data_IF_298372070219
#
_entry.id   IF_298372070219
#
_cell.length_a   1.000
_cell.length_b   1.000
_cell.length_c   1.000
_cell.angle_alpha   90.00
_cell.angle_beta   90.00
_cell.angle_gamma   90.00
#
_symmetry.space_group_name_H-M   'P 1'
#
loop_
_entity.id
_entity.type
_entity.pdbx_description
1 polymer ?
#
# COMPACT_ATOMS: atom_id res chain seq x y z
N UNK A 1 -56.51 -7.32 -17.36
CA UNK A 1 -55.73 -7.13 -16.32
C UNK A 1 -55.91 -8.32 -15.91
N UNK A 2 -56.53 -9.32 -15.08
CA UNK A 2 -56.47 -10.23 -14.01
C UNK A 2 -56.13 -11.59 -14.76
N UNK A 3 -56.08 -11.83 -16.16
CA UNK A 3 -55.84 -12.66 -17.14
C UNK A 3 -54.43 -12.11 -17.51
N UNK A 4 -54.14 -11.06 -18.14
CA UNK A 4 -52.73 -11.10 -18.04
C UNK A 4 -51.71 -11.11 -17.01
N UNK A 5 -52.18 -10.54 -15.53
CA UNK A 5 -50.94 -10.90 -14.56
C UNK A 5 -51.23 -11.86 -14.31
N UNK A 6 -52.17 -12.89 -14.45
CA UNK A 6 -52.17 -14.84 -14.37
C UNK A 6 -51.10 -14.81 -15.58
N UNK A 7 -50.93 -14.77 -16.23
CA UNK A 7 -49.63 -14.85 -17.78
C UNK A 7 -48.44 -14.59 -17.03
N UNK A 8 -48.36 -13.54 -16.98
CA UNK A 8 -46.75 -12.90 -16.21
C UNK A 8 -46.47 -13.79 -15.07
N UNK A 9 -47.72 -14.25 -13.97
CA UNK A 9 -47.11 -14.90 -12.87
C UNK A 9 -46.68 -16.01 -13.13
N UNK A 10 -47.20 -16.97 -14.38
CA UNK A 10 -46.69 -18.16 -15.12
C UNK A 10 -45.18 -18.30 -15.66
N UNK A 11 -45.42 -17.39 -16.68
CA UNK A 11 -44.17 -16.89 -17.04
C UNK A 11 -42.95 -16.84 -15.90
N UNK A 12 -42.97 -16.27 -15.30
CA UNK A 12 -41.91 -16.02 -14.15
C UNK A 12 -41.90 -16.95 -13.39
N UNK A 13 -42.76 -18.40 -13.24
CA UNK A 13 -42.72 -19.15 -12.01
C UNK A 13 -42.28 -20.00 -12.97
N UNK A 14 -42.21 -19.93 -14.59
CA UNK A 14 -42.02 -21.06 -15.17
C UNK A 14 -39.97 -20.60 -15.72
N UNK A 15 -39.39 -19.63 -15.47
CA UNK A 15 -38.27 -19.11 -15.40
C UNK A 15 -37.29 -19.38 -14.62
N UNK A 16 -36.31 -20.41 -14.60
CA UNK A 16 -35.18 -20.70 -13.64
C UNK A 16 -34.24 -18.96 -13.49
N UNK A 17 -33.81 -18.56 -14.45
CA UNK A 17 -33.63 -17.57 -14.55
C UNK A 17 -34.56 -16.06 -15.57
N UNK A 18 -34.71 -14.51 -15.63
CA UNK A 18 -35.13 -13.71 -16.31
C UNK A 18 -34.01 -13.53 -17.49
N UNK A 19 -34.02 -13.95 -18.37
CA UNK A 19 -33.18 -13.72 -19.55
C UNK A 19 -33.83 -12.35 -20.44
N UNK A 20 -33.12 -11.83 -20.89
CA UNK A 20 -33.67 -10.73 -21.90
C UNK A 20 -34.85 -10.70 -22.65
N UNK A 21 -35.18 -11.74 -23.41
CA UNK A 21 -35.80 -11.85 -24.11
C UNK A 21 -37.26 -12.23 -23.06
N UNK A 22 -37.23 -13.21 -21.92
CA UNK A 22 -38.26 -12.64 -21.03
C UNK A 22 -38.57 -11.85 -20.50
N UNK A 23 -37.72 -10.94 -20.19
CA UNK A 23 -38.23 -9.41 -19.68
C UNK A 23 -38.85 -8.46 -21.05
N UNK A 24 -38.56 -8.52 -21.83
CA UNK A 24 -39.08 -7.89 -23.14
C UNK A 24 -40.67 -8.65 -23.53
N UNK A 25 -40.73 -9.74 -23.05
CA UNK A 25 -42.14 -10.75 -23.31
C UNK A 25 -42.93 -10.33 -21.99
N UNK A 26 -42.90 -10.12 -20.85
CA UNK A 26 -43.45 -9.27 -19.73
C UNK A 26 -43.21 -7.95 -20.21
N UNK A 27 -42.81 -7.15 -20.44
CA UNK A 27 -43.41 -6.02 -20.93
C UNK A 27 -43.99 -5.69 -21.96
N UNK A 28 -43.95 -6.21 -23.11
CA UNK A 28 -45.05 -6.28 -24.09
C UNK A 28 -46.56 -6.84 -23.30
N UNK A 29 -46.44 -7.86 -22.45
CA UNK A 29 -47.87 -8.41 -21.90
C UNK A 29 -48.50 -7.08 -21.00
N UNK A 30 -47.39 -6.51 -20.15
CA UNK A 30 -47.60 -5.70 -19.19
C UNK A 30 -48.29 -4.07 -19.96
N UNK A 31 -48.00 -3.98 -21.04
CA UNK A 31 -48.25 -2.58 -22.17
C UNK A 31 -49.40 -2.73 -22.88
N UNK A 32 -49.53 -4.12 -23.42
CA UNK A 32 -50.80 -4.34 -23.76
C UNK A 32 -52.24 -4.70 -22.87
N UNK A 33 -51.85 -4.66 -21.56
CA UNK A 33 -52.58 -4.32 -20.65
C UNK A 33 -53.61 -3.24 -19.87
N UNK A 34 -52.85 -2.22 -20.69
CA UNK A 34 -53.27 -0.81 -20.64
C UNK A 34 -54.47 -0.53 -21.64
N UNK A 35 -55.76 -0.99 -21.52
CA UNK A 35 -56.97 0.02 -22.18
C UNK A 35 -56.90 1.21 -21.16
N UNK A 36 -56.80 2.61 -21.25
CA UNK A 36 -57.25 3.13 -20.69
C UNK A 36 -58.90 3.11 -20.21
N UNK A 37 -58.55 2.55 -19.06
CA UNK A 37 -60.20 3.15 -18.01
C UNK A 37 -59.99 3.73 -17.01
N UNK A 38 -60.41 5.15 -17.10
CA UNK A 38 -59.82 6.84 -16.54
C UNK A 38 -59.71 6.33 -14.52
N UNK A 39 -60.33 5.30 -14.33
CA UNK A 39 -60.36 5.45 -13.09
C UNK A 39 -59.72 3.50 -12.26
N UNK A 40 -59.08 3.08 -12.67
CA UNK A 40 -58.59 1.63 -11.66
C UNK A 40 -57.41 2.15 -11.26
N UNK A 41 -57.65 1.86 -9.96
CA UNK A 41 -56.79 1.77 -8.85
C UNK A 41 -55.09 0.65 -8.95
N UNK A 42 -55.09 0.02 -10.06
CA UNK A 42 -54.28 -0.89 -10.63
C UNK A 42 -53.51 -0.22 -11.89
N UNK A 43 -53.91 1.04 -12.14
CA UNK A 43 -53.30 1.37 -13.33
C UNK A 43 -51.20 2.04 -12.52
N UNK A 44 -51.75 2.41 -11.32
CA UNK A 44 -50.26 2.93 -10.60
C UNK A 44 -48.97 2.03 -10.67
N UNK A 45 -50.16 0.69 -9.99
CA UNK A 45 -48.83 -0.82 -9.76
C UNK A 45 -48.55 -1.08 -11.72
N UNK A 46 -49.09 -0.94 -12.59
CA UNK A 46 -48.88 -1.41 -13.91
C UNK A 46 -47.73 -0.51 -14.44
N UNK A 47 -47.66 0.94 -14.08
CA UNK A 47 -46.63 1.80 -14.17
C UNK A 47 -45.35 1.90 -13.55
N UNK A 48 -45.75 1.55 -12.10
CA UNK A 48 -44.53 1.30 -11.55
C UNK A 48 -43.79 -0.42 -12.09
N UNK A 49 -44.44 -1.08 -12.15
CA UNK A 49 -44.16 -2.67 -12.89
C UNK A 49 -43.71 -2.04 -14.16
N UNK A 50 -43.68 -1.74 -14.54
CA UNK A 50 -43.60 -1.28 -16.45
C UNK A 50 -42.08 -0.29 -16.14
N UNK A 51 -42.02 0.66 -15.30
CA UNK A 51 -40.87 1.45 -15.05
C UNK A 51 -39.61 -0.09 -13.90
N UNK A 52 -39.82 -0.53 -13.59
CA UNK A 52 -38.92 -1.59 -12.85
C UNK A 52 -38.38 -2.33 -13.97
N UNK A 53 -39.38 -2.58 -14.93
CA UNK A 53 -38.98 -3.70 -16.21
C UNK A 53 -37.92 -2.89 -17.28
N UNK A 54 -38.20 -1.48 -17.58
CA UNK A 54 -37.54 -0.26 -18.51
C UNK A 54 -35.99 -0.48 -17.77
N UNK A 55 -36.23 -0.48 -16.41
CA UNK A 55 -34.66 -0.07 -15.97
C UNK A 55 -34.07 -1.36 -16.06
N UNK A 56 -34.37 -2.15 -15.90
CA UNK A 56 -34.00 -3.69 -15.65
C UNK A 56 -33.51 -3.93 -17.09
N UNK A 57 -34.13 -3.93 -18.60
CA UNK A 57 -34.46 -3.88 -19.78
C UNK A 57 -32.88 -2.97 -20.19
N UNK A 58 -32.97 -1.61 -19.53
CA UNK A 58 -31.50 -0.87 -20.07
C UNK A 58 -30.26 -1.18 -19.59
N UNK A 59 -30.69 -1.65 -18.05
CA UNK A 59 -29.27 -2.30 -17.74
C UNK A 59 -28.55 -3.46 -18.18
N UNK A 60 -29.35 -4.26 -18.56
CA UNK A 60 -28.88 -5.48 -19.41
C UNK A 60 -28.94 -5.27 -21.14
N UNK A 61 -29.12 -3.96 -21.52
CA UNK A 61 -28.53 -3.28 -22.99
C UNK A 61 -27.23 -2.54 -22.95
N UNK A 62 -26.75 -2.16 -21.58
CA UNK A 62 -25.55 -1.59 -21.38
C UNK A 62 -24.14 -2.71 -21.97
N UNK A 63 -23.56 -2.50 -22.42
CA UNK A 63 -22.00 -3.79 -22.37
C UNK A 63 -21.37 -3.44 -20.97
N UNK A 64 -21.67 -4.87 -20.51
CA UNK A 64 -20.90 -4.68 -18.94
C UNK A 64 -20.35 -3.52 -18.21
N UNK A 65 -19.16 -2.95 -19.22
CA UNK A 65 -18.20 -2.17 -19.28
C UNK A 65 -18.88 -0.71 -18.88
N UNK A 66 -20.32 -0.29 -19.43
CA UNK A 66 -20.98 0.62 -19.35
C UNK A 66 -21.92 0.92 -17.86
N UNK A 67 -21.85 -0.36 -16.92
CA UNK A 67 -23.22 -0.91 -16.10
C UNK A 67 -22.35 -0.47 -15.14
N UNK A 68 -22.95 0.40 -14.42
CA UNK A 68 -21.79 1.01 -13.49
C UNK A 68 -22.21 0.07 -11.77
N UNK A 69 -23.08 -0.97 -12.04
CA UNK A 69 -22.90 -1.99 -11.17
C UNK A 69 -22.10 -2.74 -11.04
N UNK A 70 -22.44 -3.40 -12.34
CA UNK A 70 -21.12 -4.48 -12.82
C UNK A 70 -20.34 -4.12 -12.73
N UNK A 71 -19.20 -2.71 -13.26
CA UNK A 71 -18.09 -1.69 -13.41
C UNK A 71 -17.74 -1.82 -11.92
N UNK A 72 -18.40 -1.37 -10.82
CA UNK A 72 -18.21 -1.61 -9.20
C UNK A 72 -17.84 -3.28 -8.70
N UNK A 73 -18.77 -3.46 -8.95
CA UNK A 73 -18.17 -5.16 -8.17
C UNK A 73 -17.04 -5.86 -8.90
N UNK A 74 -16.65 -5.30 -10.58
CA UNK A 74 -15.38 -5.91 -11.16
C UNK A 74 -14.28 -5.11 -10.62
N UNK A 75 -14.67 -3.68 -10.22
CA UNK A 75 -13.21 -2.74 -9.34
C UNK A 75 -13.26 -3.61 -7.95
N UNK A 76 -14.10 -3.67 -7.82
CA UNK A 76 -13.80 -3.99 -5.78
C UNK A 76 -13.25 -5.61 -5.89
N UNK A 77 -13.68 -6.24 -6.79
CA UNK A 77 -12.64 -8.08 -6.86
C UNK A 77 -11.49 -7.96 -7.07
N UNK A 78 -11.00 -6.34 -7.92
CA UNK A 78 -9.81 -6.59 -8.09
C UNK A 78 -9.24 -6.23 -7.37
N UNK A 79 -7.77 -6.96 -7.37
CA UNK A 79 -6.46 -6.77 -6.11
C UNK A 79 -5.91 -5.31 -6.27
N UNK A 80 -5.52 -5.01 -5.33
CA UNK A 80 -5.52 -3.32 -5.66
C UNK A 80 -3.55 -3.73 -5.95
N UNK A 81 -3.53 -2.63 -7.31
CA UNK A 81 -1.36 -2.22 -7.88
C UNK A 81 -0.84 -1.30 -6.88
N UNK A 82 0.16 -1.89 -6.85
CA UNK A 82 0.90 -0.91 -6.36
C UNK A 82 2.15 -1.00 -6.86
N UNK A 83 2.13 0.52 -7.37
CA UNK A 83 3.90 0.27 -8.71
C UNK A 83 4.89 1.33 -7.73
N UNK A 84 6.51 0.61 -8.21
CA UNK A 84 7.30 1.52 -7.55
C UNK A 84 8.42 1.63 -8.65
N UNK A 85 8.78 2.37 -8.83
CA UNK A 85 9.96 3.43 -9.67
C UNK A 85 10.73 3.89 -9.02
N UNK A 86 10.28 5.17 -8.05
CA UNK A 86 11.00 5.84 -7.19
C UNK A 86 11.23 4.97 -5.90
N UNK A 87 12.48 4.82 -5.45
CA UNK A 87 12.15 4.40 -4.09
C UNK A 87 12.62 5.03 -2.86
N UNK A 88 12.81 6.91 -3.23
CA UNK A 88 13.06 7.40 -1.99
C UNK A 88 14.07 7.32 -0.92
N UNK A 89 15.31 7.13 -1.24
CA UNK A 89 16.11 6.77 -0.73
C UNK A 89 16.57 7.58 0.48
N UNK A 90 16.66 7.15 2.05
CA UNK A 90 16.86 7.78 3.15
C UNK A 90 18.38 8.76 3.17
N UNK A 91 18.08 9.91 3.65
CA UNK A 91 19.13 10.58 3.90
C UNK A 91 19.92 10.06 5.27
N UNK A 92 21.33 9.95 5.39
CA UNK A 92 21.88 10.08 6.98
C UNK A 92 21.52 10.96 8.25
N UNK A 93 21.04 12.35 7.10
CA UNK A 93 20.66 13.61 7.92
C UNK A 93 19.62 14.15 7.54
N UNK A 94 18.61 13.94 8.61
CA UNK A 94 17.22 14.41 8.82
C UNK A 94 16.89 15.10 9.57
N UNK A 95 16.31 16.44 8.55
CA UNK A 95 15.70 17.83 9.71
C UNK A 95 14.05 17.45 10.10
N UNK A 96 14.05 17.41 11.58
CA UNK A 96 12.86 16.80 12.10
C UNK A 96 11.32 17.52 11.62
N UNK A 97 11.92 19.03 11.85
CA UNK A 97 10.66 19.66 11.31
C UNK A 97 9.87 19.57 10.35
N UNK A 98 10.58 19.30 8.85
CA UNK A 98 10.40 18.90 7.82
C UNK A 98 9.62 17.95 7.44
N UNK A 99 10.17 16.97 8.30
CA UNK A 99 9.08 15.46 8.56
C UNK A 99 8.47 15.87 9.04
N UNK A 100 8.21 16.42 10.56
CA UNK A 100 6.59 16.95 11.20
C UNK A 100 5.60 17.36 9.82
N UNK A 101 6.11 18.22 9.20
CA UNK A 101 5.22 18.89 7.88
C UNK A 101 4.81 18.29 6.93
N UNK A 102 5.91 17.44 6.64
CA UNK A 102 5.64 16.64 5.09
C UNK A 102 4.94 15.52 5.46
N UNK A 103 4.60 14.78 6.95
CA UNK A 103 4.63 13.25 7.21
C UNK A 103 3.11 13.47 6.42
N UNK A 104 2.34 14.38 6.62
CA UNK A 104 0.54 14.33 6.34
C UNK A 104 0.22 15.06 4.90
N UNK A 105 1.32 15.41 4.90
CA UNK A 105 1.37 16.30 3.14
C UNK A 105 0.62 15.70 1.83
N UNK A 106 -0.34 15.76 0.97
CA UNK A 106 -0.78 15.71 -0.20
C UNK A 106 -0.44 15.86 -1.10
N UNK A 107 0.14 17.16 -1.13
CA UNK A 107 0.25 17.77 -2.22
C UNK A 107 1.59 17.78 -2.51
N UNK A 108 2.37 17.31 -1.98
CA UNK A 108 3.88 16.57 -2.57
C UNK A 108 3.69 15.89 -3.51
N UNK A 109 4.60 15.65 -4.71
CA UNK A 109 4.98 14.53 -6.11
C UNK A 109 6.49 14.59 -6.24
N UNK A 110 6.76 13.39 -6.85
CA UNK A 110 7.79 12.75 -7.54
C UNK A 110 8.99 12.31 -5.86
N UNK A 111 9.92 12.89 -5.88
CA UNK A 111 11.75 12.43 -5.67
C UNK A 111 10.75 12.94 -3.82
N UNK A 112 10.62 13.92 -3.54
CA UNK A 112 10.18 14.06 -1.93
C UNK A 112 8.96 13.77 -2.12
N UNK A 113 8.01 13.82 -2.66
CA UNK A 113 6.46 12.08 -1.80
C UNK A 113 7.54 10.57 -1.99
N UNK A 114 8.57 10.64 -2.47
CA UNK A 114 9.12 9.13 -1.99
C UNK A 114 10.06 9.08 -0.85
N UNK A 115 10.68 10.06 -0.44
CA UNK A 115 11.58 10.64 0.47
C UNK A 115 10.64 11.05 1.83
N UNK A 116 9.63 11.65 2.03
CA UNK A 116 8.49 11.64 2.54
C UNK A 116 7.57 10.13 3.26
N UNK A 117 7.46 9.59 1.75
CA UNK A 117 6.90 8.35 2.32
C UNK A 117 8.08 7.15 3.20
N UNK A 118 9.02 7.23 2.86
CA UNK A 118 10.43 6.45 3.19
C UNK A 118 10.20 6.37 4.61
N UNK A 119 10.48 8.09 4.87
CA UNK A 119 10.41 8.84 6.41
C UNK A 119 9.35 8.03 7.47
N UNK A 120 8.21 8.20 6.66
CA UNK A 120 6.90 7.90 7.38
C UNK A 120 7.39 6.14 8.05
N UNK A 121 7.42 5.76 7.07
CA UNK A 121 7.55 4.07 7.16
C UNK A 121 8.67 3.79 8.13
N UNK A 122 9.94 4.53 8.09
CA UNK A 122 11.12 4.30 8.90
C UNK A 122 10.85 4.95 10.90
N UNK A 123 9.58 5.52 10.95
CA UNK A 123 9.50 6.38 12.08
C UNK A 123 8.15 5.18 12.41
N UNK A 124 7.51 4.81 11.57
CA UNK A 124 6.26 3.90 12.04
C UNK A 124 6.99 2.32 12.36
N UNK A 125 8.06 2.07 11.37
CA UNK A 125 8.93 0.62 12.07
C UNK A 125 9.24 1.20 13.37
N UNK A 126 10.37 1.62 13.04
CA UNK A 126 10.78 2.15 14.59
C UNK A 126 10.10 2.28 15.93
N UNK A 127 8.77 2.70 15.88
CA UNK A 127 8.12 3.34 16.44
C UNK A 127 8.07 4.62 17.48
N UNK A 128 8.93 4.86 16.55
CA UNK A 128 9.13 6.35 17.12
C UNK A 128 8.39 8.08 16.73
N UNK A 129 7.85 8.82 17.28
CA UNK A 129 7.17 9.70 16.98
C UNK A 129 7.91 10.72 16.47
N UNK A 130 8.48 11.67 15.39
CA UNK A 130 9.35 12.28 15.63
C UNK A 130 9.28 13.88 15.83
N UNK A 131 7.91 14.18 16.06
CA UNK A 131 7.52 15.52 17.04
C UNK A 131 7.84 15.53 18.62
N UNK A 132 8.14 13.73 19.27
CA UNK A 132 8.08 14.08 20.46
C UNK A 132 9.90 13.54 20.82
N UNK A 133 10.70 13.19 19.85
CA UNK A 133 12.16 12.92 19.26
C UNK A 133 12.49 14.49 19.45
N UNK A 134 11.91 15.45 18.72
CA UNK A 134 11.99 16.69 18.75
C UNK A 134 11.60 17.67 20.08
N UNK A 135 10.81 17.13 20.71
CA UNK A 135 10.56 18.26 21.90
C UNK A 135 11.31 17.48 23.11
N UNK A 136 12.06 15.67 22.96
CA UNK A 136 12.95 15.91 23.87
C UNK A 136 14.16 16.21 23.91
N UNK A 137 14.40 17.29 22.67
CA UNK A 137 15.47 17.68 21.87
C UNK A 137 15.53 19.37 22.09
N UNK A 138 14.79 19.76 22.66
CA UNK A 138 14.58 21.29 22.81
C UNK A 138 15.39 21.85 23.74
N UNK A 139 16.37 22.89 23.51
CA UNK A 139 17.47 23.27 24.08
C UNK A 139 16.91 25.07 24.55
N UNK A 140 16.59 24.90 25.29
CA UNK A 140 15.96 25.86 26.42
C UNK A 140 17.22 27.30 26.51
N UNK A 141 16.91 28.32 26.35
CA UNK A 141 18.47 29.37 27.09
C UNK A 141 18.10 29.85 28.60
N UNK A 142 18.93 29.77 29.07
CA UNK A 142 18.75 30.39 31.02
C UNK A 142 18.01 30.14 31.64
N UNK A 143 18.35 28.23 31.92
CA UNK A 143 17.42 27.23 32.36
C UNK A 143 17.68 27.87 34.01
N UNK A 144 16.88 27.49 34.97
CA UNK A 144 17.26 27.43 36.57
C UNK A 144 17.73 25.80 36.60
N UNK A 145 18.40 25.63 37.86
CA UNK A 145 18.51 24.57 38.22
C UNK A 145 17.34 22.97 38.64
N UNK A 146 16.52 23.51 38.91
CA UNK A 146 15.09 22.50 38.32
C UNK A 146 14.70 22.05 36.85
N UNK A 147 15.15 23.18 36.05
CA UNK A 147 14.80 22.95 34.61
C UNK A 147 15.95 21.92 34.09
N UNK A 148 17.04 22.11 34.85
CA UNK A 148 18.02 21.65 34.35
C UNK A 148 18.20 19.92 34.44
N UNK A 149 17.73 19.93 35.65
CA UNK A 149 17.72 18.34 36.04
C UNK A 149 16.51 17.98 35.07
N UNK A 150 15.24 18.78 34.39
CA UNK A 150 13.90 17.88 33.89
C UNK A 150 14.40 17.69 32.48
N UNK A 151 15.49 18.75 32.03
CA UNK A 151 15.93 18.46 30.81
C UNK A 151 16.73 17.23 30.64
N UNK A 152 18.48 16.87 31.36
CA UNK A 152 18.55 16.07 31.51
C UNK A 152 18.12 14.90 31.46
N UNK A 153 16.85 14.24 32.22
CA UNK A 153 16.23 13.51 32.22
C UNK A 153 15.25 13.00 30.72
N UNK A 154 14.89 14.44 29.93
CA UNK A 154 14.14 14.19 28.62
C UNK A 154 14.83 13.94 27.94
N UNK A 155 16.66 13.98 27.73
CA UNK A 155 17.84 13.47 26.78
C UNK A 155 18.44 12.42 26.97
N UNK A 156 17.77 11.90 28.32
CA UNK A 156 18.29 10.58 28.90
C UNK A 156 17.06 9.92 27.86
N UNK A 157 16.11 9.92 28.36
CA UNK A 157 14.81 9.29 27.49
C UNK A 157 14.94 9.58 25.99
N UNK A 158 15.00 10.43 26.22
CA UNK A 158 15.29 10.88 24.02
C UNK A 158 16.29 9.28 23.80
N UNK A 159 17.52 9.45 24.35
CA UNK A 159 18.89 8.71 24.42
C UNK A 159 18.59 6.86 24.46
N UNK A 160 17.29 6.36 25.39
CA UNK A 160 17.21 5.22 25.49
C UNK A 160 16.09 5.17 24.12
N UNK A 161 15.43 5.85 24.08
CA UNK A 161 14.40 5.56 23.06
C UNK A 161 14.77 5.17 21.82
N UNK A 162 15.99 6.20 21.76
CA UNK A 162 16.84 6.42 20.36
C UNK A 162 17.65 4.85 20.02
N UNK A 163 18.44 4.57 20.89
CA UNK A 163 19.09 3.24 21.27
C UNK A 163 18.03 1.81 21.17
N UNK A 164 17.09 2.31 21.79
CA UNK A 164 16.13 0.61 21.23
C UNK A 164 15.89 0.73 19.73
N UNK A 165 15.18 2.07 18.68
CA UNK A 165 15.32 1.81 18.02
C UNK A 165 16.17 1.21 16.88
N UNK A 166 17.67 1.86 17.29
CA UNK A 166 19.26 1.52 17.05
C UNK A 166 18.64 -0.23 16.82
N UNK A 167 18.56 -0.95 18.07
CA UNK A 167 18.85 -2.04 18.21
C UNK A 167 17.72 -3.18 17.41
N UNK A 168 16.47 -2.15 17.31
CA UNK A 168 15.29 -3.46 16.66
C UNK A 168 15.60 -2.80 15.28
N UNK A 169 16.21 -1.63 14.29
CA UNK A 169 16.35 -1.90 12.70
C UNK A 169 17.40 -2.87 12.84
N UNK A 170 18.61 -2.73 13.76
CA UNK A 170 19.71 -3.88 13.32
C UNK A 170 19.32 -5.17 12.95
N UNK A 171 18.95 -5.80 14.43
CA UNK A 171 18.43 -6.83 14.65
C UNK A 171 17.36 -7.40 13.26
N UNK A 172 16.38 -6.73 12.80
CA UNK A 172 15.33 -6.73 11.70
C UNK A 172 15.97 -6.65 11.03
N UNK A 173 16.85 -5.69 10.04
CA UNK A 173 17.55 -5.83 8.71
C UNK A 173 18.06 -7.15 8.81
N UNK A 174 19.15 -7.46 9.67
CA UNK A 174 20.05 -8.69 9.30
C UNK A 174 19.44 -9.94 9.13
N UNK A 175 18.45 -9.93 9.42
CA UNK A 175 17.51 -11.45 8.72
C UNK A 175 17.35 -11.26 7.29
N UNK A 176 17.81 -10.03 6.83
CA UNK A 176 17.29 -9.98 5.49
C UNK A 176 18.73 -9.76 4.39
N UNK A 177 19.44 -8.77 5.17
CA UNK A 177 20.78 -8.41 4.39
C UNK A 177 21.66 -9.50 4.94
N UNK A 178 22.36 -10.19 4.39
CA UNK A 178 23.28 -11.23 4.23
C UNK A 178 25.13 -10.84 3.83
N UNK A 179 25.17 -9.72 3.04
CA UNK A 179 26.40 -9.16 2.80
C UNK A 179 27.70 -8.51 3.54
N UNK A 180 26.49 -8.33 5.28
CA UNK A 180 27.59 -7.77 6.11
C UNK A 180 27.05 -7.63 7.54
N UNK A 181 27.49 -7.88 8.53
CA UNK A 181 26.69 -7.48 9.78
C UNK A 181 26.93 -5.72 10.01
N UNK A 182 25.71 -5.49 9.45
CA UNK A 182 25.54 -4.00 9.32
C UNK A 182 25.01 -3.46 11.07
N UNK A 183 25.34 -2.28 11.42
CA UNK A 183 24.78 -1.76 12.99
C UNK A 183 24.25 -0.32 12.65
N UNK A 184 23.18 -0.39 13.23
CA UNK A 184 22.43 0.93 12.55
C UNK A 184 22.56 2.12 13.86
N UNK A 185 23.25 2.97 14.26
CA UNK A 185 23.23 3.81 15.37
C UNK A 185 22.43 4.66 15.04
N UNK A 186 20.81 5.72 15.24
CA UNK A 186 19.85 5.81 15.45
C UNK A 186 20.37 7.53 16.39
N UNK A 187 20.39 8.83 16.09
CA UNK A 187 20.63 9.61 17.05
C UNK A 187 19.86 10.79 16.60
N UNK A 188 20.18 11.99 17.32
CA UNK A 188 19.14 12.78 17.27
C UNK A 188 20.56 14.14 18.17
N UNK A 189 20.46 15.08 16.63
CA UNK A 189 21.72 16.34 17.53
C UNK A 189 20.62 17.76 17.01
N UNK A 190 19.89 18.19 18.30
CA UNK A 190 19.42 19.24 18.11
C UNK A 190 18.04 18.62 17.51
N UNK A 191 17.42 19.85 15.96
CA UNK A 191 17.02 19.29 15.03
C UNK A 191 16.77 18.53 14.40
N UNK A 192 18.02 17.58 14.20
CA UNK A 192 18.30 16.66 13.32
C UNK A 192 18.65 15.17 13.50
N UNK A 193 17.73 14.43 13.18
CA UNK A 193 17.46 13.11 13.04
C UNK A 193 18.83 12.84 12.33
N UNK A 194 19.59 11.41 12.54
CA UNK A 194 20.99 11.06 12.16
C UNK A 194 20.93 9.38 11.98
N UNK A 195 21.18 9.11 10.95
CA UNK A 195 21.27 7.23 10.66
C UNK A 195 22.46 7.15 10.30
N UNK A 196 23.44 6.59 11.47
CA UNK A 196 25.03 6.10 11.23
C UNK A 196 24.93 4.36 11.38
N UNK A 197 26.01 3.79 9.93
CA UNK A 197 26.45 2.61 10.03
C UNK A 197 27.25 2.24 10.29
N UNK A 198 27.72 1.09 11.20
CA UNK A 198 28.81 0.38 11.36
C UNK A 198 28.84 -0.73 11.06
N UNK A 199 29.77 -1.36 10.60
CA UNK A 199 30.03 -3.21 10.95
C UNK A 199 31.39 -3.61 11.54
N UNK A 200 31.32 -5.02 11.79
CA UNK A 200 31.86 -5.41 12.47
C UNK A 200 33.97 -5.48 11.66
N UNK A 201 33.88 -5.07 10.27
CA UNK A 201 35.21 -5.10 9.89
C UNK A 201 35.51 -3.53 9.73
N UNK A 202 34.46 -2.74 9.79
CA UNK A 202 34.85 -1.55 10.33
C UNK A 202 33.81 -0.70 11.23
N UNK A 203 34.40 -0.79 12.18
CA UNK A 203 33.43 -0.20 13.57
C UNK A 203 33.39 1.19 13.68
N UNK A 204 33.93 2.17 12.71
CA UNK A 204 33.88 3.46 12.67
C UNK A 204 32.15 3.71 11.99
N UNK A 205 32.01 4.50 13.14
CA UNK A 205 30.15 5.20 12.27
C UNK A 205 30.25 5.77 11.31
N UNK A 206 30.17 6.06 10.20
CA UNK A 206 29.81 6.70 9.15
C UNK A 206 28.61 6.65 8.78
N UNK A 207 28.32 7.84 8.05
CA UNK A 207 26.89 8.61 6.93
C UNK A 207 26.72 7.32 6.28
N UNK A 208 25.13 6.86 6.53
CA UNK A 208 24.43 5.51 5.67
C UNK A 208 25.15 6.25 4.15
N UNK A 209 24.66 6.90 3.53
CA UNK A 209 25.55 7.16 2.29
C UNK A 209 26.35 6.99 2.11
N UNK A 210 27.40 7.27 2.90
CA UNK A 210 28.49 6.73 2.71
C UNK A 210 29.57 5.64 2.91
N UNK A 211 28.32 5.01 3.02
CA UNK A 211 28.70 3.28 3.50
C UNK A 211 28.33 2.60 2.29
N UNK A 212 27.32 2.86 1.43
CA UNK A 212 26.86 1.97 0.24
C UNK A 212 25.81 2.25 -0.12
N UNK A 213 25.58 2.79 -1.39
CA UNK A 213 24.47 3.36 -2.38
C UNK A 213 23.41 2.38 -2.37
N UNK A 214 24.39 0.68 -1.80
CA UNK A 214 23.35 -0.47 -2.79
C UNK A 214 22.19 -0.71 -1.16
N UNK A 215 23.19 -0.38 0.23
CA UNK A 215 22.88 -0.60 1.63
C UNK A 215 21.64 0.28 1.56
N UNK A 216 21.81 1.48 1.27
CA UNK A 216 21.07 2.67 1.67
C UNK A 216 19.85 2.38 0.72
N UNK A 217 19.74 1.63 -0.57
CA UNK A 217 18.65 1.81 -1.61
C UNK A 217 17.69 0.38 -1.04
N UNK A 218 18.31 -0.97 -0.90
CA UNK A 218 17.72 -2.17 -0.03
C UNK A 218 17.30 -1.78 1.13
N UNK A 219 17.88 -0.36 2.25
CA UNK A 219 17.11 -0.20 3.39
C UNK A 219 15.85 0.37 3.00
N UNK A 220 15.96 1.70 2.53
CA UNK A 220 14.85 1.78 1.73
C UNK A 220 13.46 1.57 1.27
N UNK A 221 13.82 0.71 0.35
CA UNK A 221 13.23 -0.65 0.00
C UNK A 221 12.36 -1.48 0.90
N UNK A 222 13.54 -2.00 1.87
CA UNK A 222 12.84 -3.18 3.01
C UNK A 222 11.93 -2.47 3.87
N UNK A 223 12.31 -1.19 3.95
CA UNK A 223 11.25 -0.75 4.93
C UNK A 223 9.82 -0.04 4.31
N UNK A 224 10.12 0.09 2.94
CA UNK A 224 8.42 0.50 2.80
C UNK A 224 7.68 -0.82 2.43
N UNK A 225 8.16 -1.69 2.36
CA UNK A 225 7.57 -3.04 1.67
C UNK A 225 7.37 -3.39 2.86
N UNK A 226 8.32 -4.11 4.43
CA UNK A 226 7.89 -4.06 5.38
C UNK A 226 6.72 -4.10 6.24
N UNK A 227 7.03 -2.61 6.47
CA UNK A 227 5.49 -1.93 6.98
C UNK A 227 4.37 -1.73 6.26
N UNK A 228 4.30 -2.01 5.37
CA UNK A 228 2.99 -1.64 3.63
C UNK A 228 2.46 -3.19 3.68
N UNK A 229 2.98 -4.08 3.46
CA UNK A 229 2.46 -5.34 3.01
C UNK A 229 1.94 -6.15 4.68
N UNK A 230 2.70 -5.29 5.31
CA UNK A 230 1.99 -5.80 7.33
C UNK A 230 0.77 -4.97 7.48
N UNK A 231 0.41 -4.14 6.78
CA UNK A 231 -1.05 -3.33 7.00
C UNK A 231 -1.68 -3.11 5.79
N UNK A 232 -1.18 -2.62 5.08
CA UNK A 232 -1.99 -2.55 3.43
C UNK A 232 -2.18 -3.46 2.32
N UNK A 233 -1.16 -4.23 2.37
CA UNK A 233 -0.84 -4.47 0.85
C UNK A 233 -0.84 -6.25 1.01
N UNK A 234 -1.87 -6.79 1.35
CA UNK A 234 -1.94 -8.43 1.60
C UNK A 234 -3.20 -8.40 0.18
N UNK A 235 -3.00 -9.63 -0.30
CA UNK A 235 -3.39 -9.71 -1.63
C UNK A 235 -3.30 -8.51 -3.01
N UNK A 236 -2.10 -8.38 -2.80
CA UNK A 236 -2.14 -6.84 -4.00
C UNK A 236 -0.85 -7.53 -5.13
N UNK A 237 -0.96 -6.90 -6.46
CA UNK A 237 -0.25 -7.23 -6.99
C UNK A 237 1.09 -6.24 -6.94
N UNK A 238 1.92 -5.91 -7.39
CA UNK A 238 3.56 -5.67 -6.82
C UNK A 238 4.02 -5.30 -7.91
N UNK A 239 4.38 -4.33 -8.52
CA UNK A 239 4.78 -3.77 -9.62
C UNK A 239 6.23 -3.14 -9.78
N UNK A 240 7.29 -3.76 -9.74
CA UNK A 240 8.43 -3.61 -9.87
C UNK A 240 9.37 -2.79 -10.98
N UNK A 241 9.97 -2.13 -11.00
CA UNK A 241 10.52 -0.99 -12.03
C UNK A 241 11.78 -1.43 -11.81
N UNK A 242 13.01 -1.77 -12.50
CA UNK A 242 14.05 -1.78 -12.59
C UNK A 242 14.67 -2.06 -11.12
N UNK A 243 14.38 -2.58 -10.31
CA UNK A 243 14.19 -2.73 -8.35
C UNK A 243 16.00 -3.37 -8.71
N UNK A 244 16.64 -2.74 -7.67
CA UNK A 244 17.94 -3.63 -7.43
C UNK A 244 19.09 -3.25 -8.54
N UNK A 245 19.12 -2.30 -9.55
CA UNK A 245 19.80 -2.35 -10.20
C UNK A 245 21.25 -1.20 -9.91
N UNK A 246 21.03 -0.66 -8.35
CA UNK A 246 22.10 -0.21 -7.50
C UNK A 246 23.09 -1.45 -7.04
N UNK A 247 22.29 -2.66 -6.74
CA UNK A 247 22.91 -3.84 -5.72
C UNK A 247 24.03 -4.54 -6.59
N UNK A 248 25.29 -4.94 -5.99
CA UNK A 248 26.10 -5.89 -6.30
C UNK A 248 25.65 -7.56 -6.52
N UNK A 249 25.74 -8.18 -7.31
CA UNK A 249 25.32 -9.27 -7.75
C UNK A 249 24.89 -10.51 -6.55
N UNK A 250 25.48 -10.19 -5.28
CA UNK A 250 25.15 -11.02 -4.26
C UNK A 250 24.06 -10.58 -3.41
N UNK A 251 24.47 -9.06 -3.33
CA UNK A 251 23.04 -8.61 -2.68
C UNK A 251 21.87 -8.59 -3.44
N UNK A 252 22.24 -8.68 -4.50
CA UNK A 252 20.59 -9.26 -5.54
C UNK A 252 19.83 -10.53 -5.09
N UNK A 253 20.94 -11.38 -4.80
CA UNK A 253 20.39 -12.69 -4.07
C UNK A 253 19.28 -12.51 -2.88
N UNK A 254 20.02 -11.33 -2.13
CA UNK A 254 19.39 -11.48 -0.68
C UNK A 254 17.64 -10.60 -0.99
N UNK A 255 17.93 -9.48 -2.23
CA UNK A 255 16.20 -8.77 -2.79
C UNK A 255 15.70 -10.06 -3.06
N UNK A 256 15.72 -11.26 -3.88
CA UNK A 256 15.12 -12.67 -4.40
C UNK A 256 14.54 -13.09 -3.33
N UNK A 257 15.30 -13.40 -2.50
CA UNK A 257 15.03 -14.09 -1.02
C UNK A 257 13.44 -13.17 -0.47
N UNK A 258 13.71 -11.77 -0.29
CA UNK A 258 12.91 -10.69 -0.03
C UNK A 258 11.77 -10.98 -1.04
N UNK A 259 11.45 -10.92 -2.58
CA UNK A 259 10.90 -10.97 -3.10
C UNK A 259 10.08 -12.34 -2.85
N UNK A 260 10.69 -13.47 -2.34
CA UNK A 260 9.97 -15.05 -2.37
C UNK A 260 9.29 -14.74 -0.81
N UNK A 261 9.61 -14.05 -0.12
CA UNK A 261 9.13 -13.80 1.24
C UNK A 261 7.63 -12.76 0.96
N UNK A 262 7.94 -12.00 0.15
CA UNK A 262 6.93 -11.25 -0.31
C UNK A 262 5.32 -11.77 -1.04
N UNK A 263 6.18 -12.58 -1.99
CA UNK A 263 5.17 -13.61 -2.69
C UNK A 263 4.41 -14.79 -2.18
N UNK A 264 4.92 -14.92 -0.92
CA UNK A 264 3.93 -15.67 -0.68
C UNK A 264 2.25 -15.22 -0.05
N UNK A 265 2.31 -13.79 0.14
CA UNK A 265 0.75 -13.36 0.18
C UNK A 265 0.71 -12.24 -0.97
N UNK A 266 1.33 -11.88 -1.84
CA UNK A 266 1.52 -10.93 -2.91
C UNK A 266 1.83 -12.05 -4.25
N UNK A 267 0.88 -11.50 -5.68
CA UNK A 267 1.83 -11.27 -6.86
C UNK A 267 3.03 -10.29 -7.19
N UNK A 268 3.97 -10.93 -7.75
CA UNK A 268 5.29 -9.73 -7.83
C UNK A 268 5.42 -9.67 -9.24
N UNK A 269 5.37 -8.56 -9.76
CA UNK A 269 5.98 -8.97 -11.11
C UNK A 269 7.15 -7.59 -11.33
N UNK A 270 8.45 -7.98 -11.85
CA UNK A 270 9.40 -6.63 -11.76
C UNK A 270 9.89 -6.66 -13.31
N UNK A 271 10.60 -5.47 -13.12
CA UNK A 271 11.28 -5.61 -14.71
C UNK A 271 12.60 -5.76 -14.42
N UNK A 272 13.64 -5.86 -14.86
CA UNK A 272 15.16 -6.15 -14.72
C UNK A 272 15.81 -6.02 -16.25
N UNK A 273 17.38 -5.34 -16.24
CA UNK A 273 18.15 -5.40 -17.06
C UNK A 273 19.49 -6.88 -16.29
N UNK A 274 19.27 -6.96 -14.83
CA UNK A 274 19.93 -7.93 -14.37
C UNK A 274 20.06 -8.96 -15.15
N UNK A 275 21.04 -9.48 -15.48
CA UNK A 275 21.40 -11.35 -15.55
C UNK A 275 21.02 -11.97 -14.52
N UNK A 276 21.77 -11.47 -13.50
CA UNK A 276 21.81 -12.21 -12.33
C UNK A 276 20.47 -12.32 -12.13
N UNK A 277 19.12 -11.17 -11.53
CA UNK A 277 17.93 -11.42 -11.07
C UNK A 277 17.33 -12.67 -12.02
N UNK A 278 17.59 -12.50 -13.20
CA UNK A 278 16.73 -13.34 -14.31
C UNK A 278 17.29 -14.37 -13.98
N UNK A 279 18.89 -15.31 -13.89
CA UNK A 279 19.43 -16.06 -13.92
C UNK A 279 18.40 -16.83 -12.60
N UNK A 280 18.68 -16.05 -11.43
CA UNK A 280 18.99 -16.66 -10.36
C UNK A 280 17.02 -17.50 -9.42
N UNK A 281 16.29 -16.38 -10.45
CA UNK A 281 14.51 -17.13 -10.38
C UNK A 281 14.68 -18.06 -11.02
N UNK A 282 15.39 -18.17 -11.84
CA UNK A 282 15.23 -20.02 -13.02
C UNK A 282 15.82 -20.93 -12.15
N UNK A 283 16.83 -21.01 -11.91
CA UNK A 283 17.74 -21.72 -11.21
C UNK A 283 17.34 -22.39 -9.50
N UNK A 284 16.07 -22.06 -9.07
CA UNK A 284 15.66 -21.95 -8.01
C UNK A 284 14.83 -22.91 -8.06
N UNK A 285 13.96 -22.93 -10.09
CA UNK A 285 12.55 -23.65 -9.86
C UNK A 285 13.41 -25.25 -10.62
N UNK A 286 14.71 -25.02 -11.13
CA UNK A 286 14.93 -26.19 -11.84
C UNK A 286 16.02 -27.11 -10.65
N UNK A 287 15.75 -26.44 -9.04
CA UNK A 287 16.68 -27.86 -8.27
C UNK A 287 15.71 -28.53 -7.36
N UNK A 288 14.26 -28.45 -7.46
CA UNK A 288 13.33 -28.87 -7.01
C UNK A 288 12.29 -30.07 -7.79
N UNK A 289 12.59 -30.05 -8.92
CA UNK A 289 12.54 -31.64 -9.66
C UNK A 289 13.73 -31.92 -9.93
#
# INVERSE_FOLDING_TARGET
VVAALNIVKTNLNACEKLNKEGLFEIKEIVSISQEPSAKSEIEPILLEIQNILDKKISALEKPPIKNDEVWKKVINALPSFVYYSNYGNLDSEIYLPHVIENLNRTDISGVAAAKARTLKVLFEFIRLNPKEILELGEDKQNLAKEEIEILAKKREERTVLLNSASSKLTSEFKNWWKQGNYIFDLRADGKFFKIWVSDEKRPEKVALESRSTGLQWFLSFYLIFLVETQNKLKNSIILLDEAGLSLHPLAQKDLLNFFKSLSETNQIIHTTHSPFLVCLLYTSDAADD
#
